data_IF_451294282572
#
_entry.id   IF_451294282572
#
_cell.length_a   1.000
_cell.length_b   1.000
_cell.length_c   1.000
_cell.angle_alpha   90.00
_cell.angle_beta   90.00
_cell.angle_gamma   90.00
#
_symmetry.space_group_name_H-M   'P 1'
#
loop_
_entity.id
_entity.type
_entity.pdbx_description
1 polymer ?
#
# COMPACT_ATOMS: atom_id res chain seq x y z
N UNK A 1 -15.46 6.26 37.82
CA UNK A 1 -14.49 5.18 36.75
C UNK A 1 -15.01 6.29 35.39
N UNK A 2 -13.91 7.11 35.12
CA UNK A 2 -13.70 7.94 34.04
C UNK A 2 -13.10 7.58 32.51
N UNK A 3 -13.93 8.04 31.44
CA UNK A 3 -13.26 7.70 30.68
C UNK A 3 -11.56 8.19 30.30
N UNK A 4 -11.17 7.66 29.53
CA UNK A 4 -9.99 7.86 28.45
C UNK A 4 -10.38 7.47 26.88
N UNK A 5 -10.92 8.81 26.49
CA UNK A 5 -10.05 9.34 24.66
C UNK A 5 -8.94 9.28 24.76
N UNK A 6 -8.88 9.18 23.44
CA UNK A 6 -7.76 9.81 22.61
C UNK A 6 -6.60 9.08 22.59
N UNK A 7 -6.32 8.09 21.52
CA UNK A 7 -4.98 8.46 20.50
C UNK A 7 -5.22 9.05 19.51
N UNK A 8 -5.11 10.31 19.68
CA UNK A 8 -4.44 10.86 18.11
C UNK A 8 -3.67 10.04 17.28
N UNK A 9 -3.58 9.75 15.61
CA UNK A 9 -2.67 9.90 15.08
C UNK A 9 -2.26 10.66 14.30
N UNK A 10 -1.45 11.39 14.28
CA UNK A 10 -0.61 12.65 13.55
C UNK A 10 -0.57 11.85 12.54
N UNK A 11 -1.58 12.94 11.42
CA UNK A 11 -1.19 13.35 10.29
C UNK A 11 -0.84 14.67 9.80
N UNK A 12 1.01 14.26 9.70
CA UNK A 12 1.82 15.32 9.73
C UNK A 12 2.02 15.18 7.81
N UNK A 13 1.08 15.96 7.59
CA UNK A 13 1.14 15.90 6.24
C UNK A 13 -0.05 16.69 5.03
N UNK A 14 -1.61 16.95 5.73
CA UNK A 14 -2.29 17.23 4.95
C UNK A 14 -2.34 19.32 5.77
N UNK A 15 -1.95 19.88 4.71
CA UNK A 15 -2.72 21.41 5.30
C UNK A 15 -4.41 21.10 5.93
N UNK A 16 -4.51 21.52 6.83
CA UNK A 16 -5.64 21.32 7.62
C UNK A 16 -6.43 23.00 7.67
N UNK A 17 -6.65 23.44 6.60
CA UNK A 17 -7.13 24.89 6.18
C UNK A 17 -8.10 24.29 5.96
N UNK A 18 -9.01 23.64 5.05
CA UNK A 18 -10.30 23.12 4.48
C UNK A 18 -10.77 21.86 5.62
N UNK A 19 -11.65 22.31 6.76
CA UNK A 19 -12.47 21.48 7.52
C UNK A 19 -13.21 20.73 6.87
N UNK A 20 -13.09 19.30 6.93
CA UNK A 20 -13.84 18.60 6.48
C UNK A 20 -13.71 17.35 7.60
N UNK A 21 -13.97 16.92 9.15
CA UNK A 21 -14.04 15.96 9.62
C UNK A 21 -14.51 14.60 8.95
N UNK A 22 -15.57 14.95 8.12
CA UNK A 22 -16.99 13.61 7.85
C UNK A 22 -16.59 12.84 6.63
N UNK A 23 -15.40 13.00 6.10
CA UNK A 23 -14.87 12.14 5.27
C UNK A 23 -14.99 10.58 5.23
N UNK A 24 -14.29 9.88 6.49
CA UNK A 24 -13.91 8.85 7.11
C UNK A 24 -15.20 7.96 7.44
N UNK A 25 -16.50 8.42 7.31
CA UNK A 25 -17.59 7.49 7.60
C UNK A 25 -18.55 7.33 6.31
N UNK A 26 -18.42 8.62 5.49
CA UNK A 26 -19.71 8.64 4.50
C UNK A 26 -18.98 7.83 3.38
N UNK A 27 -18.23 6.92 3.22
CA UNK A 27 -17.98 5.93 2.17
C UNK A 27 -18.54 4.38 2.61
N UNK A 28 -18.72 4.21 3.57
CA UNK A 28 -19.29 3.23 3.96
C UNK A 28 -20.61 2.17 4.63
N UNK A 29 -21.94 3.27 4.41
CA UNK A 29 -23.04 3.16 4.50
C UNK A 29 -24.03 2.60 3.57
N UNK A 30 -23.84 2.54 2.42
CA UNK A 30 -25.03 1.91 1.18
C UNK A 30 -24.20 1.96 0.07
N UNK A 31 -24.76 0.83 -0.15
CA UNK A 31 -24.00 -0.03 -1.70
C UNK A 31 -22.84 -0.56 -2.09
N UNK A 32 -23.12 -1.42 -1.56
CA UNK A 32 -21.78 -2.61 -1.34
C UNK A 32 -22.24 -3.67 -1.35
N UNK A 33 -22.63 -4.84 -2.14
CA UNK A 33 -23.15 -6.21 -1.70
C UNK A 33 -22.03 -7.05 -0.95
N UNK A 34 -22.77 -7.58 0.20
CA UNK A 34 -21.31 -7.75 1.43
C UNK A 34 -20.60 -9.02 0.37
N UNK A 35 -19.21 -8.75 0.18
CA UNK A 35 -18.02 -9.79 0.13
C UNK A 35 -16.70 -9.29 0.38
N UNK A 36 -16.40 -8.23 0.44
CA UNK A 36 -15.14 -8.04 0.86
C UNK A 36 -15.19 -6.42 1.55
N UNK A 37 -14.99 -6.67 2.90
CA UNK A 37 -15.17 -5.59 3.70
C UNK A 37 -14.06 -5.79 5.29
N UNK A 38 -13.31 -4.91 5.77
CA UNK A 38 -12.82 -4.94 6.98
C UNK A 38 -13.29 -5.55 7.91
N UNK A 39 -13.37 -5.81 9.08
CA UNK A 39 -14.32 -6.85 10.07
C UNK A 39 -13.88 -5.64 11.09
N UNK A 40 -12.75 -5.06 11.39
CA UNK A 40 -12.46 -3.90 12.13
C UNK A 40 -12.51 -2.49 11.97
N UNK A 41 -12.33 -1.58 12.14
CA UNK A 41 -11.51 -0.23 12.17
C UNK A 41 -10.34 -0.07 11.42
N UNK A 42 -10.26 0.58 10.29
CA UNK A 42 -9.19 0.87 9.25
C UNK A 42 -8.51 1.87 10.11
N UNK A 43 -7.18 1.45 9.93
CA UNK A 43 -6.23 2.28 10.87
C UNK A 43 -5.63 2.96 10.25
N UNK A 44 -4.77 2.36 8.50
CA UNK A 44 -3.76 3.67 7.46
C UNK A 44 -4.41 2.89 6.74
N UNK A 45 -4.39 3.89 5.55
CA UNK A 45 -4.69 4.04 4.07
C UNK A 45 -3.57 4.48 3.22
N UNK A 46 -3.13 4.01 2.07
CA UNK A 46 -2.19 4.99 1.34
C UNK A 46 -2.64 4.41 -0.45
N UNK A 47 -2.63 5.18 -1.37
CA UNK A 47 -2.92 5.28 -2.75
C UNK A 47 -1.49 5.15 -3.42
N UNK A 48 -1.47 4.14 -4.53
CA UNK A 48 -0.56 3.90 -5.94
C UNK A 48 -1.55 4.27 -6.79
N UNK A 49 -0.96 5.34 -7.30
CA UNK A 49 -1.01 6.01 -8.54
C UNK A 49 -0.63 5.47 -9.72
N UNK A 50 -1.39 4.63 -10.74
CA UNK A 50 -0.90 3.90 -11.99
C UNK A 50 -1.24 4.67 -13.38
N UNK A 51 -2.30 5.40 -13.66
CA UNK A 51 -2.93 6.36 -14.31
C UNK A 51 -3.78 7.30 -13.93
N UNK A 52 -4.09 8.14 -15.09
CA UNK A 52 -5.18 9.23 -14.59
C UNK A 52 -6.66 8.37 -14.33
N UNK A 53 -6.38 7.34 -14.88
CA UNK A 53 -8.06 6.44 -15.22
C UNK A 53 -7.99 5.28 -14.23
N UNK A 54 -6.68 4.50 -13.19
CA UNK A 54 -6.95 3.65 -12.31
C UNK A 54 -5.92 4.07 -11.41
N UNK A 55 -6.42 4.25 -10.25
CA UNK A 55 -5.66 4.16 -8.72
C UNK A 55 -5.99 3.26 -7.83
N UNK A 56 -4.87 2.62 -7.32
CA UNK A 56 -5.16 2.01 -6.21
C UNK A 56 -5.10 2.62 -4.77
N UNK A 57 -6.13 2.23 -3.75
CA UNK A 57 -6.41 2.28 -2.69
C UNK A 57 -6.16 0.92 -2.19
N UNK A 58 -5.10 1.20 -0.61
CA UNK A 58 -5.05 0.19 -0.01
C UNK A 58 -5.30 0.27 1.47
N UNK A 59 -5.69 -0.68 2.20
CA UNK A 59 -6.43 -0.15 3.22
C UNK A 59 -6.20 -1.42 4.72
N UNK A 60 -5.74 -1.04 5.58
CA UNK A 60 -4.88 -1.74 6.37
C UNK A 60 -5.82 -1.58 7.81
N UNK A 61 -6.22 -2.50 8.62
CA UNK A 61 -7.41 -2.55 9.63
C UNK A 61 -6.70 -3.20 10.81
N UNK A 62 -7.17 -3.06 11.88
CA UNK A 62 -7.10 -3.96 13.43
C UNK A 62 -7.28 -4.94 13.28
N UNK A 63 -8.29 -5.96 12.55
CA UNK A 63 -8.71 -7.17 11.84
C UNK A 63 -7.03 -7.83 11.36
N UNK A 64 -6.31 -7.53 11.40
CA UNK A 64 -5.00 -7.85 10.62
C UNK A 64 -5.14 -8.00 9.21
N UNK A 65 -5.88 -7.59 8.79
CA UNK A 65 -6.01 -7.50 7.29
C UNK A 65 -5.67 -6.20 6.44
N UNK A 66 -5.28 -6.84 4.96
CA UNK A 66 -4.56 -5.32 4.29
C UNK A 66 -5.98 -5.62 2.89
N UNK A 67 -6.94 -4.78 2.21
CA UNK A 67 -7.40 -4.84 1.21
C UNK A 67 -7.22 -3.96 0.15
N UNK A 68 -6.64 -4.68 -1.17
CA UNK A 68 -6.39 -3.38 -2.07
C UNK A 68 -7.85 -3.34 -2.97
N UNK A 69 -7.91 -2.35 -3.11
CA UNK A 69 -9.22 -1.69 -3.97
C UNK A 69 -9.03 -0.93 -5.28
N UNK A 70 -9.45 -1.06 -6.36
CA UNK A 70 -8.90 -0.37 -7.51
C UNK A 70 -10.31 0.65 -7.47
N UNK A 71 -9.97 2.24 -7.99
CA UNK A 71 -10.72 2.89 -8.23
C UNK A 71 -10.58 3.49 -9.72
N UNK A 72 -11.72 3.31 -10.72
CA UNK A 72 -11.40 3.70 -11.81
C UNK A 72 -12.22 4.89 -12.05
N UNK A 73 -11.38 5.92 -12.65
CA UNK A 73 -11.98 7.47 -13.22
C UNK A 73 -13.10 7.17 -14.21
N UNK A 74 -13.91 7.32 -14.86
CA UNK A 74 -14.62 8.35 -15.78
C UNK A 74 -13.93 8.88 -16.99
N UNK A 75 -13.14 8.73 -18.24
CA UNK A 75 -12.77 9.34 -18.95
C UNK A 75 -13.48 10.33 -19.27
N UNK A 76 -13.97 11.61 -18.91
CA UNK A 76 -14.09 12.70 -18.74
C UNK A 76 -13.77 13.62 -17.98
N UNK A 77 -13.05 14.87 -18.24
CA UNK A 77 -12.63 16.11 -17.71
C UNK A 77 -11.32 15.91 -17.29
N UNK A 78 -10.42 16.25 -17.41
CA UNK A 78 -8.90 16.97 -17.22
C UNK A 78 -9.22 18.18 -16.30
N UNK A 79 -8.65 18.09 -14.81
CA UNK A 79 -8.55 19.08 -14.02
C UNK A 79 -7.42 18.36 -13.11
N UNK A 80 -6.86 18.72 -12.34
CA UNK A 80 -5.93 18.40 -11.43
C UNK A 80 -6.61 19.44 -10.35
N UNK A 81 -7.78 18.98 -10.08
CA UNK A 81 -8.23 19.72 -8.97
C UNK A 81 -9.30 18.88 -8.08
N UNK A 82 -9.31 18.71 -7.09
CA UNK A 82 -9.60 17.57 -5.71
C UNK A 82 -10.99 17.28 -6.63
N UNK A 83 -11.24 15.99 -7.10
CA UNK A 83 -12.76 15.30 -7.13
C UNK A 83 -13.83 15.92 -6.72
N UNK A 84 -14.71 16.68 -7.32
CA UNK A 84 -15.86 17.31 -6.62
C UNK A 84 -17.04 16.56 -7.18
N UNK A 85 -17.58 15.56 -6.32
CA UNK A 85 -18.65 14.90 -7.23
C UNK A 85 -18.92 13.69 -7.98
N UNK A 86 -17.90 13.66 -8.60
CA UNK A 86 -18.29 11.98 -8.90
C UNK A 86 -18.00 10.64 -7.58
N UNK A 87 -19.33 9.89 -7.60
CA UNK A 87 -19.17 8.42 -7.11
C UNK A 87 -18.03 7.79 -7.68
N UNK A 88 -16.57 7.64 -6.73
CA UNK A 88 -15.70 7.22 -7.31
C UNK A 88 -16.24 5.16 -7.08
N UNK A 89 -16.90 4.90 -7.76
CA UNK A 89 -16.90 3.19 -7.18
C UNK A 89 -15.48 2.70 -6.55
N UNK A 90 -14.88 2.03 -5.38
CA UNK A 90 -14.20 1.20 -5.18
C UNK A 90 -14.54 -0.23 -5.43
N UNK A 91 -13.50 -0.75 -6.36
CA UNK A 91 -13.85 -2.47 -6.39
C UNK A 91 -13.07 -3.31 -5.67
N UNK A 92 -13.29 -4.08 -4.77
CA UNK A 92 -12.59 -4.80 -3.69
C UNK A 92 -11.40 -5.48 -5.09
N UNK A 93 -10.38 -5.80 -4.70
CA UNK A 93 -9.29 -6.59 -5.88
C UNK A 93 -8.88 -8.16 -5.13
N UNK A 94 -8.88 -7.74 -3.49
CA UNK A 94 -7.71 -8.84 -2.83
C UNK A 94 -7.82 -8.37 -1.11
N UNK A 95 -8.09 -9.36 -0.59
CA UNK A 95 -8.04 -9.14 1.02
C UNK A 95 -6.51 -10.34 1.25
N UNK A 96 -5.38 -9.20 1.50
CA UNK A 96 -4.23 -9.95 1.93
C UNK A 96 -4.23 -10.60 3.78
N UNK A 97 -4.02 -11.60 4.01
CA UNK A 97 -4.23 -12.28 5.02
C UNK A 97 -3.02 -12.46 5.60
N UNK A 98 -1.96 -12.26 6.54
CA UNK A 98 -0.93 -12.98 7.67
C UNK A 98 -1.40 -14.40 8.53
N UNK A 99 -1.88 -15.11 8.11
CA UNK A 99 -2.37 -16.07 9.19
C UNK A 99 -1.45 -16.64 10.58
N UNK A 100 -0.25 -16.27 10.33
CA UNK A 100 0.80 -16.59 11.52
C UNK A 100 0.62 -15.30 12.60
N UNK A 101 0.05 -13.89 12.15
CA UNK A 101 0.03 -12.58 12.68
C UNK A 101 -1.45 -12.64 13.39
N UNK A 102 -1.97 -12.96 12.35
CA UNK A 102 -3.74 -12.36 12.54
C UNK A 102 -4.29 -13.56 13.78
N UNK A 103 -4.88 -12.82 15.00
CA UNK A 103 -5.03 -11.66 15.24
C UNK A 103 -4.75 -10.49 15.97
N UNK A 104 -3.23 -11.20 16.05
CA UNK A 104 -2.35 -10.42 17.46
C UNK A 104 -2.07 -9.26 17.27
N UNK A 105 -1.55 -9.00 15.63
CA UNK A 105 -1.24 -7.85 15.08
C UNK A 105 -1.65 -7.04 14.27
N UNK A 106 -2.00 -5.51 14.27
CA UNK A 106 -3.14 -4.91 13.41
C UNK A 106 -1.93 -4.51 11.80
N UNK A 107 -2.17 -4.21 10.93
CA UNK A 107 -1.89 -3.58 9.60
C UNK A 107 -1.75 -1.90 10.23
N UNK A 108 -0.15 -1.34 10.92
CA UNK A 108 -0.18 -0.23 11.26
C UNK A 108 0.33 1.25 10.42
N UNK A 109 0.84 0.59 9.08
CA UNK A 109 1.39 1.52 8.41
C UNK A 109 1.49 0.93 7.03
N UNK A 110 1.34 2.16 5.56
CA UNK A 110 0.98 1.27 4.50
C UNK A 110 1.75 2.48 3.65
N UNK A 111 2.97 2.22 3.18
CA UNK A 111 3.70 3.42 2.13
C UNK A 111 3.60 2.76 0.30
N UNK A 112 3.26 3.80 -0.39
CA UNK A 112 3.33 3.30 -1.73
C UNK A 112 4.38 4.23 -2.31
N UNK A 113 5.20 3.46 -2.95
CA UNK A 113 6.05 4.24 -4.30
C UNK A 113 5.79 3.68 -5.74
N UNK A 114 6.46 4.48 -6.69
CA UNK A 114 6.25 4.22 -7.94
C UNK A 114 7.79 5.01 -8.45
N UNK A 115 8.17 4.04 -9.14
CA UNK A 115 9.62 4.64 -9.98
C UNK A 115 10.01 4.38 -11.65
N UNK A 116 10.21 5.25 -12.49
CA UNK A 116 10.73 5.16 -14.14
C UNK A 116 11.55 5.35 -14.12
N UNK A 117 12.38 4.60 -15.25
CA UNK A 117 13.50 4.70 -15.71
C UNK A 117 13.59 6.32 -16.24
N UNK A 118 14.25 6.72 -16.18
CA UNK A 118 14.33 8.03 -16.68
C UNK A 118 15.36 8.18 -17.97
N UNK A 119 14.17 8.54 -18.94
CA UNK A 119 14.51 8.40 -20.87
C UNK A 119 13.84 6.99 -21.46
N UNK A 120 13.07 5.79 -20.42
CA UNK A 120 12.50 5.15 -20.64
C UNK A 120 11.13 4.64 -19.98
N UNK A 121 10.29 5.58 -20.57
CA UNK A 121 8.93 5.43 -20.20
C UNK A 121 8.26 4.26 -19.92
N UNK A 122 9.01 3.17 -20.68
CA UNK A 122 8.48 1.69 -21.11
C UNK A 122 9.03 0.66 -19.65
N UNK A 123 9.54 1.45 -18.68
CA UNK A 123 9.83 0.58 -17.48
C UNK A 123 9.14 0.91 -16.28
N UNK A 124 8.19 0.71 -15.25
CA UNK A 124 7.61 1.13 -14.49
C UNK A 124 7.65 0.16 -13.22
N UNK A 125 7.88 0.23 -11.71
CA UNK A 125 8.25 -0.27 -10.82
C UNK A 125 7.02 0.35 -9.81
N UNK A 126 6.63 -0.69 -9.07
CA UNK A 126 5.85 -0.28 -8.21
C UNK A 126 5.83 -0.78 -7.03
N UNK A 127 6.11 -0.13 -5.62
CA UNK A 127 6.52 -1.17 -4.49
C UNK A 127 5.18 -0.71 -3.65
N UNK A 128 4.86 -1.41 -2.85
CA UNK A 128 3.52 -1.14 -1.40
C UNK A 128 4.06 -1.78 -0.30
N UNK A 129 4.54 -1.28 0.75
CA UNK A 129 5.36 -1.30 2.18
C UNK A 129 3.79 -1.90 2.75
N UNK A 130 3.98 -2.81 3.78
CA UNK A 130 3.16 -2.86 4.55
C UNK A 130 3.47 -3.47 5.65
N UNK A 131 3.19 -2.82 7.16
CA UNK A 131 3.62 -3.30 8.40
C UNK A 131 2.91 -3.72 8.90
N UNK A 132 3.19 -5.17 9.82
CA UNK A 132 2.25 -5.87 10.16
C UNK A 132 2.97 -6.59 11.74
N UNK A 133 3.03 -6.14 12.57
CA UNK A 133 3.62 -6.12 13.84
C UNK A 133 4.92 -6.45 13.61
N UNK A 134 5.91 -6.87 13.66
CA UNK A 134 7.25 -6.58 13.70
C UNK A 134 8.14 -6.93 12.74
N UNK A 135 6.90 -7.00 11.55
CA UNK A 135 7.16 -7.70 10.04
C UNK A 135 7.01 -6.57 9.01
N UNK A 136 7.29 -5.99 7.93
CA UNK A 136 7.19 -5.16 6.47
C UNK A 136 7.43 -6.13 5.34
N UNK A 137 6.09 -6.01 4.53
CA UNK A 137 6.32 -6.98 3.79
C UNK A 137 6.79 -5.87 2.68
N UNK A 138 7.08 -6.22 1.65
CA UNK A 138 7.27 -5.48 0.35
C UNK A 138 6.64 -6.04 -1.01
N UNK A 139 5.75 -5.47 -1.47
CA UNK A 139 5.42 -5.91 -2.89
C UNK A 139 6.21 -5.21 -3.91
N UNK A 140 7.00 -5.81 -4.85
CA UNK A 140 7.42 -5.48 -5.60
C UNK A 140 7.19 -5.62 -7.24
N UNK A 141 6.33 -4.89 -8.20
CA UNK A 141 5.73 -5.13 -9.07
C UNK A 141 6.61 -4.88 -10.22
N UNK A 142 7.84 -4.95 -11.22
CA UNK A 142 7.96 -4.91 -12.62
C UNK A 142 7.00 -4.77 -13.01
N UNK A 143 6.50 -3.94 -14.07
CA UNK A 143 6.22 -3.50 -15.48
C UNK A 143 7.06 -3.44 -16.33
N UNK A 144 6.97 -4.14 -17.68
CA UNK A 144 8.00 -3.48 -19.24
C UNK A 144 6.73 -3.45 -20.06
N UNK A 145 6.45 -2.26 -20.01
CA UNK A 145 5.75 -1.69 -21.03
C UNK A 145 6.31 -1.84 -22.85
N UNK A 146 7.30 -2.27 -22.74
CA UNK A 146 8.18 -2.85 -24.15
C UNK A 146 7.00 -3.70 -24.91
N UNK A 147 6.52 -4.96 -23.75
CA UNK A 147 5.36 -5.50 -24.02
C UNK A 147 3.76 -5.00 -24.11
N UNK A 148 3.28 -4.22 -23.14
CA UNK A 148 2.55 -3.48 -23.39
C UNK A 148 2.44 -2.54 -23.90
N UNK A 149 1.63 -2.62 -24.79
CA UNK A 149 1.64 -1.61 -26.40
C UNK A 149 0.08 -0.16 -25.52
N UNK A 150 0.03 -0.75 -24.72
CA UNK A 150 -0.71 1.02 -24.30
C UNK A 150 -1.27 1.20 -22.84
N UNK A 151 -1.61 2.32 -22.44
CA UNK A 151 -2.20 2.50 -20.83
C UNK A 151 -2.96 1.79 -20.16
N UNK A 152 -4.25 1.77 -21.29
CA UNK A 152 -5.26 0.60 -20.88
C UNK A 152 -4.53 -0.84 -20.69
N UNK A 153 -3.96 -1.59 -21.47
CA UNK A 153 -3.28 -3.20 -21.07
C UNK A 153 -2.27 -2.95 -19.88
N UNK A 154 -1.99 -1.61 -19.43
CA UNK A 154 -1.31 -1.71 -17.85
C UNK A 154 -2.24 -1.48 -16.90
N UNK A 155 -3.14 -0.59 -17.10
CA UNK A 155 -4.39 -1.25 -16.05
C UNK A 155 -5.03 -2.19 -15.90
N UNK A 156 -5.34 -2.92 -16.95
CA UNK A 156 -5.68 -4.08 -16.88
C UNK A 156 -4.59 -5.44 -16.78
N UNK A 157 -3.55 -5.13 -16.84
CA UNK A 157 -2.53 -6.14 -16.25
C UNK A 157 -2.33 -6.03 -14.44
N UNK A 158 -2.14 -5.20 -14.28
CA UNK A 158 -2.16 -4.52 -12.83
C UNK A 158 -3.13 -5.02 -11.76
N UNK A 159 -4.76 -5.05 -12.85
CA UNK A 159 -5.56 -5.35 -12.39
C UNK A 159 -5.79 -7.13 -12.22
N UNK A 160 -5.44 -7.44 -13.18
CA UNK A 160 -5.62 -9.17 -13.15
C UNK A 160 -4.49 -9.39 -12.31
N UNK A 161 -3.09 -9.46 -11.79
CA UNK A 161 -1.98 -9.40 -11.15
C UNK A 161 -2.78 -9.15 -9.23
N UNK A 162 -3.88 -8.04 -9.03
CA UNK A 162 -4.33 -7.93 -7.91
C UNK A 162 -5.50 -8.81 -7.67
N UNK A 163 -6.88 -9.64 -8.97
CA UNK A 163 -7.89 -9.86 -8.70
C UNK A 163 -7.03 -12.00 -8.96
N UNK A 164 -6.64 -12.17 -8.87
CA UNK A 164 -5.78 -13.64 -8.70
C UNK A 164 -6.69 -14.47 -9.33
N UNK A 165 -7.61 -14.26 -10.33
CA UNK A 165 -8.44 -15.64 -10.73
C UNK A 165 -9.71 -15.62 -10.11
N UNK A 166 -10.49 -13.91 -9.12
CA UNK A 166 -11.54 -13.96 -8.46
C UNK A 166 -11.22 -14.46 -6.83
N UNK A 167 -10.05 -14.42 -6.83
CA UNK A 167 -9.77 -15.71 -5.48
C UNK A 167 -9.80 -13.80 -4.69
N UNK A 168 -10.39 -13.65 -3.69
CA UNK A 168 -10.66 -12.50 -2.74
C UNK A 168 -10.10 -12.53 -1.13
N UNK A 169 -9.75 -13.74 -0.60
CA UNK A 169 -9.06 -14.00 0.30
C UNK A 169 -8.10 -14.67 0.23
N UNK A 170 -6.91 -14.06 0.13
CA UNK A 170 -5.74 -14.36 0.33
C UNK A 170 -4.33 -14.64 1.06
N UNK A 171 -3.59 -15.83 1.98
CA UNK A 171 -2.76 -15.79 3.02
C UNK A 171 -1.18 -15.23 1.80
N UNK A 172 -0.58 -13.77 2.84
CA UNK A 172 0.54 -13.63 2.05
C UNK A 172 1.82 -14.74 1.42
N UNK A 173 1.57 -15.86 1.95
CA UNK A 173 2.31 -17.26 1.67
C UNK A 173 1.85 -18.10 0.34
N UNK A 174 0.70 -17.85 0.18
CA UNK A 174 0.02 -17.84 -0.73
C UNK A 174 0.42 -16.89 -2.02
N UNK A 175 0.44 -15.72 -1.77
CA UNK A 175 0.49 -14.75 -2.81
C UNK A 175 1.67 -15.05 -3.16
N UNK A 176 2.77 -15.31 -2.74
CA UNK A 176 4.05 -15.25 -3.36
C UNK A 176 4.02 -16.27 -4.67
N UNK A 177 3.76 -17.57 -3.80
CA UNK A 177 3.56 -18.56 -4.87
C UNK A 177 3.03 -18.15 -6.12
N UNK A 178 2.02 -17.20 -6.11
CA UNK A 178 0.98 -17.29 -7.31
C UNK A 178 1.95 -16.23 -7.92
N UNK A 179 2.50 -14.99 -7.23
CA UNK A 179 3.00 -14.22 -8.13
C UNK A 179 4.43 -14.39 -9.00
N UNK A 180 5.21 -15.41 -7.87
CA UNK A 180 6.31 -16.20 -8.34
C UNK A 180 6.39 -16.84 -9.92
N UNK A 181 5.09 -17.31 -10.49
CA UNK A 181 4.48 -18.21 -11.29
C UNK A 181 4.64 -16.99 -12.15
N UNK A 182 5.88 -16.33 -12.67
CA UNK A 182 6.31 -15.54 -14.14
C UNK A 182 4.60 -15.53 -14.95
N UNK A 183 4.43 -13.66 -15.05
CA UNK A 183 3.68 -13.46 -15.67
C UNK A 183 4.19 -13.07 -17.12
N UNK A 184 3.22 -12.65 -18.38
CA UNK A 184 4.15 -12.66 -19.77
C UNK A 184 4.01 -11.23 -19.85
N UNK A 185 4.44 -10.17 -19.01
CA UNK A 185 4.07 -8.63 -18.94
C UNK A 185 5.26 -8.36 -17.88
N UNK A 186 5.76 -8.92 -17.29
CA UNK A 186 6.21 -8.77 -16.00
C UNK A 186 6.60 -9.92 -15.41
N UNK A 187 7.65 -9.03 -13.94
CA UNK A 187 7.00 -10.39 -12.66
C UNK A 187 6.85 -9.12 -11.33
N UNK A 188 6.36 -9.79 -10.54
CA UNK A 188 6.24 -9.43 -9.30
C UNK A 188 6.78 -10.60 -8.01
N UNK A 189 7.19 -9.60 -7.21
CA UNK A 189 8.16 -10.45 -6.06
C UNK A 189 7.38 -10.09 -4.80
N UNK A 190 7.53 -11.05 -3.82
CA UNK A 190 7.42 -10.65 -2.31
C UNK A 190 8.75 -10.37 -1.59
N UNK A 191 9.06 -9.28 -0.89
CA UNK A 191 9.74 -9.61 0.40
C UNK A 191 9.47 -9.60 1.55
N UNK A 192 9.78 -9.66 2.24
CA UNK A 192 9.72 -9.87 4.32
C UNK A 192 11.25 -9.12 4.87
N UNK A 193 10.88 -8.21 5.64
CA UNK A 193 11.56 -7.91 6.67
C UNK A 193 10.68 -8.15 7.96
N UNK A 194 11.95 -8.73 9.28
CA UNK A 194 11.34 -8.66 10.59
C UNK A 194 12.62 -8.13 11.32
N UNK A 195 11.79 -6.97 12.05
CA UNK A 195 12.44 -6.31 13.02
C UNK A 195 12.20 -6.96 14.40
N UNK A 196 13.28 -6.13 15.58
CA UNK A 196 13.10 -7.04 16.59
C UNK A 196 11.93 -6.43 17.22
N UNK A 197 10.85 -5.53 17.02
CA UNK A 197 9.81 -5.02 17.56
C UNK A 197 8.83 -4.35 16.80
N UNK A 198 7.42 -3.95 17.75
CA UNK A 198 6.73 -3.91 16.42
C UNK A 198 6.57 -2.16 16.02
N UNK A 199 6.25 -2.64 14.56
CA UNK A 199 6.55 -1.30 13.63
C UNK A 199 4.80 -0.79 13.88
N UNK A 200 5.81 0.88 14.47
CA UNK A 200 4.11 1.55 14.14
C UNK A 200 4.12 2.23 13.16
N UNK A 201 4.99 3.29 12.49
CA UNK A 201 4.85 3.91 11.38
C UNK A 201 5.97 4.34 10.50
N UNK A 202 5.64 4.17 9.42
CA UNK A 202 6.36 4.33 8.03
C UNK A 202 6.02 5.23 7.20
N UNK A 203 7.41 5.40 6.45
CA UNK A 203 7.23 7.15 5.51
C UNK A 203 8.48 6.56 4.39
N UNK A 204 7.83 6.73 3.11
CA UNK A 204 9.05 7.14 2.05
C UNK A 204 10.33 7.48 2.53
N UNK A 205 11.14 6.74 1.75
CA UNK A 205 12.77 7.14 1.80
C UNK A 205 12.72 8.13 1.30
N UNK A 206 12.31 8.01 0.04
CA UNK A 206 11.94 9.56 -1.13
C UNK A 206 10.72 9.46 -1.46
N UNK A 207 10.03 11.10 -1.46
CA UNK A 207 8.65 10.71 -1.76
C UNK A 207 9.03 10.48 -3.19
N UNK A 208 10.01 11.16 -4.18
CA UNK A 208 10.27 11.07 -5.50
C UNK A 208 11.21 10.32 -5.87
N UNK A 209 11.38 9.23 -5.53
CA UNK A 209 12.58 8.58 -6.12
C UNK A 209 13.21 8.90 -7.48
N UNK A 210 14.13 9.19 -7.56
CA UNK A 210 15.50 9.90 -9.08
C UNK A 210 15.29 8.10 -9.29
N UNK A 211 16.11 7.38 -8.16
CA UNK A 211 16.90 5.94 -8.95
C UNK A 211 16.10 5.49 -7.65
N UNK A 212 16.24 3.97 -8.66
CA UNK A 212 15.77 2.53 -7.64
C UNK A 212 16.25 2.75 -6.48
N UNK A 213 17.61 2.72 -6.27
CA UNK A 213 18.05 2.69 -5.00
C UNK A 213 17.76 3.55 -3.84
N UNK A 214 16.18 4.76 -4.40
CA UNK A 214 15.69 5.26 -3.44
C UNK A 214 14.78 4.90 -3.06
N UNK A 215 14.18 3.58 -3.44
CA UNK A 215 12.76 3.19 -3.32
C UNK A 215 13.33 2.14 -1.74
N UNK A 216 12.15 2.51 -0.93
CA UNK A 216 12.37 1.92 0.39
C UNK A 216 11.82 2.52 1.38
N UNK A 217 11.72 2.31 3.15
CA UNK A 217 11.06 3.01 3.78
C UNK A 217 12.21 3.31 5.15
N UNK A 218 11.82 4.25 5.75
CA UNK A 218 12.37 4.33 7.68
C UNK A 218 10.77 4.30 7.84
N UNK A 219 11.03 3.18 9.00
CA UNK A 219 10.54 2.54 10.62
C UNK A 219 10.80 2.99 11.49
N UNK A 220 9.29 3.65 11.97
CA UNK A 220 9.75 3.69 13.64
C UNK A 220 9.38 2.60 14.31
N UNK A 221 10.09 1.82 15.47
CA UNK A 221 9.61 0.95 16.01
C UNK A 221 9.00 1.37 17.44
N UNK A 222 8.16 0.28 18.25
CA UNK A 222 7.42 0.56 19.92
C UNK A 222 8.56 1.04 20.33
N UNK A 223 10.05 0.60 20.51
CA UNK A 223 11.31 1.20 21.30
C UNK A 223 11.58 2.47 20.80
N UNK A 224 10.72 3.10 20.38
CA UNK A 224 11.53 4.39 19.43
C UNK A 224 13.05 4.30 18.82
N UNK A 225 13.19 3.43 18.24
CA UNK A 225 14.33 2.63 17.19
C UNK A 225 13.59 3.00 15.83
N UNK A 226 14.74 3.36 15.11
CA UNK A 226 14.20 3.79 13.88
C UNK A 226 14.60 2.42 13.07
N UNK A 227 14.70 2.24 11.91
CA UNK A 227 14.79 1.05 11.01
C UNK A 227 14.79 1.91 9.42
N UNK A 228 16.01 1.83 8.60
CA UNK A 228 15.96 2.18 7.28
C UNK A 228 15.83 0.75 6.28
N UNK A 229 14.95 0.58 5.04
CA UNK A 229 15.05 -0.81 4.53
C UNK A 229 14.98 -0.19 2.95
N UNK A 230 16.14 -0.02 2.50
CA UNK A 230 16.27 0.02 0.85
C UNK A 230 15.50 -0.88 0.31
N UNK A 231 15.35 -0.73 -0.71
CA UNK A 231 14.76 -1.96 -1.95
C UNK A 231 15.63 -2.72 -2.07
N UNK A 232 16.63 -2.00 -2.68
CA UNK A 232 17.83 -2.29 -3.38
C UNK A 232 19.12 -3.29 -2.83
N UNK A 233 19.01 -3.39 -1.15
CA UNK A 233 19.29 -4.76 -0.36
C UNK A 233 19.48 -5.49 -0.39
N UNK A 234 20.43 -6.12 -0.69
CA UNK A 234 20.66 -7.70 -1.00
C UNK A 234 20.76 -8.63 0.46
N UNK A 235 20.63 -8.27 1.46
CA UNK A 235 21.39 -8.70 2.86
C UNK A 235 20.19 -7.99 3.28
N UNK A 236 19.52 -9.24 4.26
CA UNK A 236 18.46 -8.96 5.07
C UNK A 236 18.87 -7.92 6.56
N UNK A 237 19.91 -7.36 6.01
CA UNK A 237 20.28 -6.60 7.48
C UNK A 237 19.78 -5.26 7.10
N UNK A 238 18.83 -4.71 8.04
CA UNK A 238 18.37 -3.69 8.43
C UNK A 238 19.18 -2.45 8.75
N UNK A 239 18.98 -0.98 7.90
CA UNK A 239 19.86 0.01 9.03
C UNK A 239 19.04 0.53 9.98
N UNK A 240 20.02 -0.20 11.55
CA UNK A 240 19.33 0.47 12.89
C UNK A 240 19.84 1.75 12.76
N UNK A 241 19.41 2.61 13.49
CA UNK A 241 19.28 4.08 13.94
C UNK A 241 18.88 4.48 15.18
N UNK A 242 19.49 4.60 16.18
CA UNK A 242 18.88 4.74 17.45
C UNK A 242 19.62 6.35 17.64
N UNK A 243 18.19 7.12 18.55
CA UNK A 243 18.45 8.38 18.71
C UNK A 243 19.25 8.39 19.97
N UNK A 244 20.27 8.38 20.73
CA UNK A 244 20.93 8.30 21.43
C UNK A 244 20.22 9.76 22.30
N UNK A 245 19.73 9.28 23.45
CA UNK A 245 19.85 10.29 24.30
C UNK A 245 21.28 10.72 25.21
N UNK A 246 21.64 12.01 24.80
CA UNK A 246 23.29 12.32 25.35
C UNK A 246 22.18 13.13 26.46
#
# INVERSE_FOLDING_TARGET
>A
MSDFRASACILSGLDLSDGHPDFFYRCWGDICKPTLQHTGPVLCANYLYVTKNLQLCITGSVDGDCIVWAARGSSTSQSIKPITTATTTYQPLIRLTNSDMKPRYSINSIVTQSWTMNNEENKIDYFIFIAFGYEILILHIHLNHDILINKTDLENSLLELFSNGKQLDINIVELNALWSIKTIDGYAEIQRFKTDHIVVEMSALHHEPVNMNQCGVVALLSNGEIVIIPFKRTDDELIHLRVGDK
#
